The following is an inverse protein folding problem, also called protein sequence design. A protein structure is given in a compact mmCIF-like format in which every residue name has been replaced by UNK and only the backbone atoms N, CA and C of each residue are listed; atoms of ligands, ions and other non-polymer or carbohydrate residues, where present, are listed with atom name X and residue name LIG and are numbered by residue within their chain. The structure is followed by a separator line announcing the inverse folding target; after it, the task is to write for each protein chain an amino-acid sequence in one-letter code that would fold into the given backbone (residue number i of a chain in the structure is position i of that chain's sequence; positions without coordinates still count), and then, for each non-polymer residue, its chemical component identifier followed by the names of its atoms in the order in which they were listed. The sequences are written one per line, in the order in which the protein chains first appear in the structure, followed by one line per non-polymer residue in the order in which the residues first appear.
data_IF_267363393236
#
_entry.id   IF_267363393236
#
_cell.length_a   1.000
_cell.length_b   1.000
_cell.length_c   1.000
_cell.angle_alpha   90.00
_cell.angle_beta   90.00
_cell.angle_gamma   90.00
#
_symmetry.space_group_name_H-M   'P 1'
#
loop_
_entity.id
_entity.type
_entity.pdbx_description
1 polymer ?
#
# COMPACT_ATOMS: atom_id res chain seq x y z
N UNK A 1 -12.58 6.43 -3.48
CA UNK A 1 -13.15 4.87 -2.73
C UNK A 1 -12.35 4.78 -1.66
N UNK A 2 -12.69 4.79 -0.18
CA UNK A 2 -12.03 5.43 0.90
C UNK A 2 -10.50 4.15 1.41
N UNK A 3 -9.50 4.49 0.30
CA UNK A 3 -8.40 3.38 0.62
C UNK A 3 -8.12 3.43 1.93
N UNK A 4 -8.02 4.46 2.57
CA UNK A 4 -7.55 4.14 3.96
C UNK A 4 -8.49 3.19 5.09
N UNK A 5 -9.69 3.32 4.94
CA UNK A 5 -10.67 2.73 5.17
C UNK A 5 -10.63 0.88 4.55
N UNK A 6 -10.37 0.98 3.63
CA UNK A 6 -10.09 -0.62 2.70
C UNK A 6 -9.01 -1.27 3.57
N UNK A 7 -7.98 -0.57 3.11
CA UNK A 7 -6.45 -1.46 4.31
C UNK A 7 -6.70 -1.35 5.92
N UNK A 8 -7.33 -0.73 6.15
CA UNK A 8 -7.74 -0.49 7.59
C UNK A 8 -8.77 -2.00 8.03
N UNK A 9 -9.57 -2.33 7.09
CA UNK A 9 -10.61 -3.31 7.19
C UNK A 9 -9.69 -4.82 7.04
N UNK A 10 -9.13 -4.81 5.80
CA UNK A 10 -8.17 -5.59 5.65
C UNK A 10 -7.10 -6.00 6.58
N UNK A 11 -6.87 -5.03 7.68
CA UNK A 11 -5.57 -5.45 8.64
C UNK A 11 -5.96 -5.81 9.58
N UNK A 12 -7.36 -5.79 9.98
CA UNK A 12 -7.98 -5.60 11.19
C UNK A 12 -8.61 -7.45 10.51
N UNK A 13 -8.84 -7.47 9.46
CA UNK A 13 -9.15 -9.51 8.75
C UNK A 13 -7.84 -10.32 9.16
N UNK A 14 -6.96 -9.70 8.56
CA UNK A 14 -5.74 -10.77 8.37
C UNK A 14 -5.36 -10.59 10.18
N UNK A 15 -5.41 -9.96 10.94
CA UNK A 15 -5.43 -10.04 12.42
C UNK A 15 -6.30 -11.37 13.09
N UNK A 16 -7.52 -10.79 12.57
CA UNK A 16 -8.66 -11.69 12.97
C UNK A 16 -8.44 -13.34 13.03
N UNK A 17 -7.89 -13.45 11.26
CA UNK A 17 -8.06 -14.81 11.06
C UNK A 17 -6.45 -15.13 11.70
N UNK A 18 -5.42 -14.54 12.05
CA UNK A 18 -4.18 -15.38 12.66
C UNK A 18 -4.44 -15.49 14.09
N UNK A 19 -5.06 -14.65 14.66
CA UNK A 19 -6.00 -14.70 16.32
C UNK A 19 -6.87 -16.12 16.29
N UNK A 20 -7.52 -16.55 15.59
CA UNK A 20 -8.85 -17.66 15.13
C UNK A 20 -7.91 -18.91 14.30
N UNK A 21 -6.69 -18.73 14.13
CA UNK A 21 -5.99 -19.76 13.63
C UNK A 21 -6.64 -19.91 12.39
N UNK A 22 -7.32 -19.43 11.80
CA UNK A 22 -7.49 -19.63 10.38
C UNK A 22 -6.34 -19.07 9.28
N UNK A 23 -5.60 -18.62 10.09
CA UNK A 23 -4.43 -18.50 9.26
C UNK A 23 -3.11 -18.64 9.94
N UNK A 24 -2.52 -19.96 9.86
CA UNK A 24 -1.59 -20.43 10.53
C UNK A 24 -0.14 -19.87 9.73
N UNK A 25 0.28 -18.49 10.43
CA UNK A 25 1.47 -18.22 9.53
C UNK A 25 2.83 -19.31 9.37
N UNK A 26 3.53 -19.23 8.64
CA UNK A 26 4.36 -20.08 7.87
C UNK A 26 5.62 -18.69 8.34
N UNK A 27 6.45 -19.36 8.53
CA UNK A 27 8.19 -18.74 8.59
C UNK A 27 8.44 -17.76 7.76
N UNK A 28 8.06 -18.37 6.35
CA UNK A 28 8.04 -17.29 5.11
C UNK A 28 7.30 -16.26 5.23
N UNK A 29 5.78 -16.47 5.87
CA UNK A 29 5.09 -15.34 5.64
C UNK A 29 5.35 -14.01 6.11
N UNK A 30 5.79 -14.94 7.47
CA UNK A 30 6.67 -13.53 8.51
C UNK A 30 8.03 -12.90 7.43
N UNK A 31 8.71 -13.58 7.04
CA UNK A 31 9.93 -13.57 6.65
C UNK A 31 9.25 -12.24 5.32
N UNK A 32 8.71 -12.58 4.84
CA UNK A 32 8.04 -11.82 3.58
C UNK A 32 6.82 -10.62 4.28
N UNK A 33 6.56 -10.90 5.05
CA UNK A 33 6.06 -9.43 6.00
C UNK A 33 6.60 -7.94 6.42
N UNK A 34 7.78 -8.71 7.11
CA UNK A 34 9.06 -7.81 7.66
C UNK A 34 9.59 -7.27 6.18
N UNK A 35 10.07 -8.14 4.59
CA UNK A 35 10.98 -7.61 3.99
C UNK A 35 9.98 -6.77 2.87
N UNK A 36 8.86 -7.11 3.24
CA UNK A 36 7.64 -5.74 2.51
C UNK A 36 7.44 -4.73 3.40
N UNK A 37 7.05 -4.73 4.60
CA UNK A 37 7.10 -3.43 5.11
C UNK A 37 8.05 -2.57 5.67
N UNK A 38 9.70 -3.14 5.58
CA UNK A 38 10.59 -2.34 5.08
C UNK A 38 10.58 -1.92 3.78
N UNK A 39 10.53 -2.58 2.79
CA UNK A 39 10.28 -1.73 1.47
C UNK A 39 9.53 -0.70 1.54
N UNK A 40 8.11 -0.85 2.36
CA UNK A 40 7.40 0.50 2.22
C UNK A 40 7.33 1.37 3.03
N UNK A 41 8.19 1.33 4.34
CA UNK A 41 8.88 2.09 4.71
C UNK A 41 9.93 3.06 4.44
N UNK A 42 10.46 2.38 3.58
CA UNK A 42 11.88 3.17 2.36
C UNK A 42 11.35 4.13 1.26
N UNK A 43 10.13 3.68 1.30
CA UNK A 43 9.63 4.26 0.08
C UNK A 43 8.78 5.96 0.68
N UNK A 44 7.74 4.96 1.50
CA UNK A 44 6.92 6.13 2.31
C UNK A 44 7.39 6.50 3.56
N UNK A 45 7.85 8.17 3.92
CA UNK A 45 8.25 8.04 5.08
C UNK A 45 7.39 9.04 5.83
N UNK A 46 8.14 9.54 6.89
CA UNK A 46 7.43 9.84 7.77
C UNK A 46 6.41 10.88 7.40
N UNK A 47 4.95 11.14 8.28
CA UNK A 47 4.20 12.40 7.15
C UNK A 47 4.51 13.60 7.05
N UNK A 48 5.32 14.12 7.97
CA UNK A 48 6.14 14.99 7.75
C UNK A 48 7.10 15.46 7.07
N UNK A 49 7.39 14.72 6.47
CA UNK A 49 8.91 14.79 5.42
C UNK A 49 7.79 14.27 4.28
N UNK A 50 6.86 13.71 4.10
CA UNK A 50 5.96 13.22 2.87
C UNK A 50 4.91 13.93 2.57
N UNK A 51 4.40 15.22 3.42
CA UNK A 51 4.10 16.40 3.17
C UNK A 51 4.39 17.14 2.30
N UNK A 52 5.37 17.47 2.79
CA UNK A 52 6.86 18.42 2.27
C UNK A 52 7.10 18.00 0.42
N UNK A 53 6.67 17.15 0.26
CA UNK A 53 7.13 16.33 -0.99
C UNK A 53 6.75 17.41 -2.10
N UNK A 54 7.15 17.53 -3.54
CA UNK A 54 6.60 18.04 -4.52
C UNK A 54 5.52 16.89 -5.18
N UNK A 55 4.23 16.98 -5.15
CA UNK A 55 2.89 15.69 -5.96
C UNK A 55 3.53 15.02 -6.80
N UNK A 56 4.70 15.43 -7.50
CA UNK A 56 6.03 14.23 -8.67
C UNK A 56 6.40 13.37 -7.75
N UNK A 57 6.96 13.59 -6.71
CA UNK A 57 7.63 12.84 -5.78
C UNK A 57 6.96 12.01 -5.20
N UNK A 58 5.79 12.62 -4.07
CA UNK A 58 4.52 12.04 -4.05
C UNK A 58 4.29 10.71 -4.61
N UNK A 59 4.12 11.42 -5.88
CA UNK A 59 3.29 10.17 -7.20
C UNK A 59 4.01 9.18 -7.47
N UNK A 60 5.24 9.29 -7.27
CA UNK A 60 6.88 8.31 -7.72
C UNK A 60 6.46 7.69 -6.42
N UNK A 61 7.13 7.89 -4.95
CA UNK A 61 6.58 7.25 -4.05
C UNK A 61 5.35 6.19 -3.67
N UNK A 62 3.96 6.59 -4.20
CA UNK A 62 3.14 5.81 -4.13
C UNK A 62 3.19 4.63 -5.06
N UNK A 63 3.57 5.11 -6.42
CA UNK A 63 3.99 3.77 -7.14
C UNK A 63 4.94 3.01 -7.17
N UNK A 64 5.76 3.50 -6.56
CA UNK A 64 7.02 2.40 -6.23
C UNK A 64 6.58 1.26 -5.16
N UNK A 65 5.65 2.26 -4.03
CA UNK A 65 4.96 1.01 -3.43
C UNK A 65 4.18 0.12 -4.03
N UNK A 66 3.23 0.50 -4.94
CA UNK A 66 2.61 -0.71 -5.87
C UNK A 66 3.60 -1.35 -6.11
N UNK A 67 5.04 -1.68 -6.60
CA UNK A 67 5.48 -1.94 -7.36
C UNK A 67 6.55 -3.05 -6.25
N UNK A 68 6.94 -2.66 -4.69
CA UNK A 68 7.15 -3.25 -3.44
C UNK A 68 5.91 -4.35 -3.21
N UNK A 69 4.29 -4.15 -3.39
CA UNK A 69 3.63 -4.62 -2.95
C UNK A 69 3.78 -6.10 -4.21
N UNK A 70 3.38 -5.40 -5.88
CA UNK A 70 3.56 -6.10 -6.52
C UNK A 70 4.75 -7.23 -6.54
N UNK A 71 5.57 -7.04 -6.51
CA UNK A 71 7.08 -7.90 -6.17
C UNK A 71 6.87 -9.09 -5.20
N UNK A 72 6.82 -8.40 -3.79
CA UNK A 72 5.69 -9.54 -2.79
C UNK A 72 5.06 -10.29 -3.22
N UNK A 73 3.44 -9.87 -3.79
CA UNK A 73 2.42 -10.61 -4.08
C UNK A 73 2.99 -11.79 -4.66
N UNK A 74 4.09 -11.48 -6.19
CA UNK A 74 4.43 -12.51 -6.99
C UNK A 74 5.28 -13.61 -6.07
N UNK A 75 5.65 -13.40 -5.37
CA UNK A 75 6.41 -14.38 -4.21
C UNK A 75 5.92 -15.20 -3.32
N UNK A 76 4.54 -15.24 -3.21
CA UNK A 76 3.49 -15.52 -1.69
C UNK A 76 2.38 -16.13 -2.93
N UNK A 77 1.67 -17.32 -1.96
CA UNK A 77 0.04 -17.67 -2.35
C UNK A 77 -0.40 -17.90 -0.71
N UNK A 78 -1.59 -18.02 -1.04
CA UNK A 78 -2.49 -18.31 0.32
C UNK A 78 -3.14 -16.60 0.36
N UNK A 79 -3.34 -16.88 1.92
CA UNK A 79 -3.99 -15.59 2.80
C UNK A 79 -2.85 -14.45 2.65
N UNK A 80 -1.88 -14.45 2.56
CA UNK A 80 -0.33 -13.47 2.15
C UNK A 80 -0.61 -12.72 1.04
N UNK A 81 -0.89 -13.56 0.19
CA UNK A 81 -1.20 -13.31 -1.38
C UNK A 81 -2.33 -12.79 -1.41
N UNK A 82 -3.28 -12.87 -0.82
CA UNK A 82 -5.12 -12.53 -1.25
C UNK A 82 -4.90 -11.17 0.16
N UNK A 83 -4.16 -10.87 1.22
CA UNK A 83 -4.21 -9.40 1.73
C UNK A 83 -2.79 -8.67 0.77
N UNK A 84 -2.23 -8.92 0.36
CA UNK A 84 -1.23 -8.01 -0.93
C UNK A 84 -1.92 -7.83 -2.37
N UNK A 85 -3.33 -8.51 -2.30
CA UNK A 85 -3.79 -8.21 -3.15
C UNK A 85 -5.04 -7.43 -3.53
N UNK A 86 -5.61 -7.67 -1.93
CA UNK A 86 -6.26 -6.29 -1.55
C UNK A 86 -5.82 -5.38 -1.00
N UNK A 87 -4.67 -4.99 -0.73
CA UNK A 87 -4.05 -3.87 -0.72
C UNK A 87 -3.58 -3.19 -1.57
N UNK A 88 -3.08 -3.80 -2.68
CA UNK A 88 -3.20 -3.74 -4.56
C UNK A 88 -4.35 -2.94 -4.79
N UNK A 89 -5.31 -3.95 -4.95
CA UNK A 89 -6.67 -3.13 -5.36
C UNK A 89 -7.35 -1.92 -4.68
N UNK A 90 -7.10 -1.64 -3.54
CA UNK A 90 -7.74 -0.87 -3.08
C UNK A 90 -6.79 0.71 -2.95
N UNK A 91 -4.95 0.77 -3.38
CA UNK A 91 -4.32 1.47 -4.11
C UNK A 91 -4.45 1.48 -5.55
N UNK A 92 -5.19 0.66 -6.03
CA UNK A 92 -5.34 0.55 -7.92
C UNK A 92 -5.10 2.19 -8.46
N UNK A 93 -6.20 3.54 -7.48
CA UNK A 93 -6.06 4.59 -8.15
C UNK A 93 -5.22 5.25 -7.97
N UNK A 94 -4.07 5.28 -7.56
CA UNK A 94 -2.49 5.77 -7.72
C UNK A 94 -2.67 5.56 -8.98
N UNK A 95 -2.67 4.13 -9.70
CA UNK A 95 -1.98 4.27 -10.99
C UNK A 95 -2.49 5.09 -12.06
N UNK A 96 -3.47 5.51 -12.10
CA UNK A 96 -4.31 6.46 -12.95
C UNK A 96 -4.27 8.16 -12.40
N UNK A 97 -3.14 8.13 -11.54
CA UNK A 97 -3.03 9.54 -11.34
C UNK A 97 -1.85 10.16 -11.75
N UNK A 98 -2.37 11.76 -12.42
CA UNK A 98 -0.75 12.49 -12.69
C UNK A 98 -0.56 13.73 -12.14
N UNK A 99 0.52 14.14 -12.21
CA UNK A 99 1.07 15.38 -11.39
C UNK A 99 1.43 16.24 -12.08
N UNK A 100 1.34 16.11 -13.58
CA UNK A 100 1.32 17.74 -14.32
C UNK A 100 -0.08 17.77 -15.22
N UNK A 101 -0.49 19.23 -15.36
CA UNK A 101 -1.24 19.51 -16.25
C UNK A 101 -1.28 19.02 -17.17
N UNK A 102 -2.07 18.62 -17.93
CA UNK A 102 -2.19 18.57 -19.98
C UNK A 102 -2.19 19.53 -20.09
N UNK A 103 -0.65 19.66 -21.25
CA UNK A 103 -1.24 21.14 -21.75
C UNK A 103 -1.86 20.15 -23.43
N UNK A 104 -3.29 20.62 -23.38
CA UNK A 104 -3.83 20.14 -24.62
C UNK A 104 -3.85 18.57 -24.79
N UNK A 105 -4.74 17.78 -25.10
CA UNK A 105 -4.70 16.63 -25.49
C UNK A 105 -5.61 15.12 -24.70
N UNK A 106 -5.38 13.92 -25.20
CA UNK A 106 -5.73 12.57 -24.31
C UNK A 106 -4.60 12.34 -23.27
N UNK A 107 -5.47 12.24 -22.07
CA UNK A 107 -4.58 11.91 -20.73
C UNK A 107 -4.02 10.88 -20.98
N UNK A 108 -4.41 9.61 -21.88
CA UNK A 108 -4.50 8.32 -21.33
C UNK A 108 -5.13 7.64 -20.31
N UNK A 109 -6.65 8.50 -19.91
CA UNK A 109 -7.01 8.38 -18.99
C UNK A 109 -6.90 8.46 -17.17
N UNK A 110 -6.09 9.45 -17.30
CA UNK A 110 -5.29 9.99 -15.93
C UNK A 110 -6.33 11.07 -15.65
N UNK A 111 -5.87 11.51 -14.26
CA UNK A 111 -6.59 12.28 -13.33
C UNK A 111 -5.80 12.54 -12.22
N UNK A 112 -6.12 14.22 -12.59
CA UNK A 112 -4.86 14.96 -11.49
C UNK A 112 -5.98 14.84 -10.11
N UNK A 113 -5.08 14.01 -8.87
CA UNK A 113 -5.55 13.75 -7.55
C UNK A 113 -5.28 15.17 -7.13
N UNK A 114 -6.36 14.83 -5.74
CA UNK A 114 -6.45 16.18 -4.90
C UNK A 114 -5.48 16.10 -4.04
N UNK A 115 -5.13 17.16 -2.91
CA UNK A 115 -3.73 17.02 -1.78
C UNK A 115 -4.47 15.95 -0.48
N UNK A 116 -5.77 16.17 -0.86
CA UNK A 116 -6.37 14.68 0.16
C UNK A 116 -5.79 13.49 -0.35
N UNK A 117 -6.81 13.42 -1.65
CA UNK A 117 -6.51 11.74 -1.95
C UNK A 117 -4.90 11.37 -1.54
N UNK A 118 -3.42 12.35 -2.06
CA UNK A 118 -2.73 11.83 -1.33
C UNK A 118 -2.33 11.56 -0.49
N UNK A 119 -2.68 12.37 0.52
CA UNK A 119 -2.59 11.95 2.02
C UNK A 119 -3.46 10.52 2.32
N UNK A 120 -4.59 10.80 1.66
CA UNK A 120 -5.29 9.40 2.18
C UNK A 120 -4.69 8.04 1.91
N UNK A 121 -3.76 7.76 0.65
CA UNK A 121 -3.38 7.17 -0.07
C UNK A 121 -1.32 6.30 0.41
N UNK A 122 -1.36 7.72 1.37
CA UNK A 122 -0.05 7.49 2.02
C UNK A 122 -0.25 7.22 3.53
N UNK A 123 -1.76 7.67 3.98
CA UNK A 123 -2.14 6.58 5.22
C UNK A 123 -2.43 5.56 5.32
N UNK A 124 -2.97 5.16 3.75
CA UNK A 124 -3.33 3.89 3.82
C UNK A 124 -2.53 3.08 3.90
N UNK A 125 -1.01 3.56 3.27
CA UNK A 125 0.56 3.10 2.96
C UNK A 125 0.95 2.78 4.77
N UNK A 126 0.89 4.01 5.29
CA UNK A 126 1.12 3.46 7.01
C UNK A 126 0.42 2.25 7.38
N UNK A 127 -1.17 2.16 7.40
CA UNK A 127 -1.84 1.25 7.98
C UNK A 127 -1.45 0.00 7.66
N UNK A 128 -0.31 -0.06 6.35
CA UNK A 128 -0.53 -1.30 5.79
C UNK A 128 0.90 -1.66 6.39
N UNK A 129 2.02 -0.74 6.65
CA UNK A 129 3.40 -1.07 7.37
C UNK A 129 3.03 -1.47 8.41
N UNK A 130 1.75 -0.96 9.49
CA UNK A 130 1.78 -1.40 10.61
C UNK A 130 1.20 -2.90 10.73
N UNK A 131 0.51 -3.37 9.79
CA UNK A 131 -1.07 -4.37 9.58
C UNK A 131 0.64 -5.26 9.54
N UNK A 132 1.28 -4.97 8.23
CA UNK A 132 2.20 -6.26 8.10
C UNK A 132 3.55 -6.01 9.52
N UNK A 133 3.63 -5.19 9.93
CA UNK A 133 4.48 -5.17 11.08
C UNK A 133 3.99 -6.00 12.45
N UNK A 134 2.95 -5.87 12.33
CA UNK A 134 2.73 -7.06 13.59
C UNK A 134 1.72 -8.52 12.65
N UNK A 135 1.50 -8.80 11.69
CA UNK A 135 1.75 -10.04 10.51
C UNK A 135 3.17 -10.76 11.42
N UNK A 136 4.22 -9.60 10.93
CA UNK A 136 5.83 -10.41 11.61
C UNK A 136 5.82 -10.84 12.58
N UNK A 137 5.29 -9.90 13.65
CA UNK A 137 5.46 -10.28 14.98
C UNK A 137 4.56 -11.62 15.68
N UNK A 138 3.28 -11.62 15.37
CA UNK A 138 3.08 -12.90 15.57
C UNK A 138 3.87 -14.09 15.12
#
# INVERSE_FOLDING_TARGET
MDMRRIVAMLAEEAEQQIRDRVWELAPSDRALALETEAGLRKVVGPSDVQEALPQIDRLEHLRETLAVLAISLARTHGRMAWFLSGALNALEPVLRWRAMTAESGGTFGTVLASAEEYTEAEEAVRLLQDGLERIAAK
#
